data_IF_886441008088
#
_entry.id   IF_886441008088
#
_cell.length_a   1.000
_cell.length_b   1.000
_cell.length_c   1.000
_cell.angle_alpha   90.00
_cell.angle_beta   90.00
_cell.angle_gamma   90.00
#
_symmetry.space_group_name_H-M   'P 1'
#
loop_
_entity.id
_entity.type
_entity.pdbx_description
1 polymer ?
#
# COMPACT_ATOMS: atom_id res chain seq x y z
N UNK A 1 2.55 41.86 -22.24
CA UNK A 1 1.10 41.47 -22.35
C UNK A 1 1.14 40.06 -21.68
N UNK A 2 -0.01 39.80 -20.70
CA UNK A 2 0.07 38.49 -20.21
C UNK A 2 -1.48 38.18 -21.05
N UNK A 3 -1.78 36.88 -21.69
CA UNK A 3 -2.42 36.48 -22.52
C UNK A 3 -3.57 36.18 -21.14
N UNK A 4 -4.54 36.31 -21.12
CA UNK A 4 -4.96 35.39 -19.66
C UNK A 4 -6.45 34.42 -20.76
N UNK A 5 -5.89 33.45 -20.57
CA UNK A 5 -6.78 32.29 -21.47
C UNK A 5 -8.15 32.31 -20.41
N UNK A 6 -9.27 32.71 -20.11
CA UNK A 6 -10.37 31.82 -19.47
C UNK A 6 -10.47 30.37 -20.01
N UNK A 7 -10.18 29.40 -19.31
CA UNK A 7 -10.40 28.13 -20.05
C UNK A 7 -11.66 27.53 -19.01
N UNK A 8 -12.76 27.77 -19.55
CA UNK A 8 -13.97 26.73 -18.60
C UNK A 8 -14.08 25.85 -18.51
N UNK A 9 -14.19 25.54 -16.62
CA UNK A 9 -13.43 24.47 -16.12
C UNK A 9 -12.37 24.19 -15.32
N UNK A 10 -11.15 25.71 -15.26
CA UNK A 10 -10.04 25.33 -15.30
C UNK A 10 -9.74 24.69 -13.63
N UNK A 11 -11.02 24.81 -12.75
CA UNK A 11 -11.29 24.42 -11.29
C UNK A 11 -11.73 23.04 -11.74
N UNK A 12 -12.26 22.58 -12.74
CA UNK A 12 -12.90 21.45 -12.53
C UNK A 12 -11.74 19.99 -13.15
N UNK A 13 -11.95 19.33 -11.68
CA UNK A 13 -10.84 18.01 -11.77
C UNK A 13 -12.31 16.90 -12.71
N UNK A 14 -12.54 16.65 -13.22
CA UNK A 14 -13.68 15.55 -14.01
C UNK A 14 -13.01 14.44 -13.58
N UNK A 15 -11.85 13.99 -13.14
CA UNK A 15 -11.46 12.80 -12.67
C UNK A 15 -11.56 12.76 -11.29
N UNK A 16 -12.25 13.61 -10.37
CA UNK A 16 -12.41 13.48 -9.07
C UNK A 16 -13.40 13.37 -8.85
N UNK A 17 -15.06 13.78 -9.56
CA UNK A 17 -16.19 13.94 -9.35
C UNK A 17 -16.79 12.92 -9.33
N UNK A 18 -16.29 11.70 -10.24
CA UNK A 18 -17.22 10.55 -9.47
C UNK A 18 -16.15 9.70 -9.22
N UNK A 19 -15.07 9.81 -8.32
CA UNK A 19 -14.54 9.51 -7.59
C UNK A 19 -14.69 8.65 -6.55
N UNK A 20 -15.07 7.34 -6.71
CA UNK A 20 -15.71 6.57 -5.03
C UNK A 20 -14.72 5.39 -4.61
N UNK A 21 -14.79 5.16 -3.29
CA UNK A 21 -13.90 4.38 -2.41
C UNK A 21 -14.50 2.94 -3.20
N UNK A 22 -14.03 1.91 -3.63
CA UNK A 22 -14.61 0.64 -3.91
C UNK A 22 -14.99 -0.24 -2.68
N UNK A 23 -16.17 -0.86 -2.57
CA UNK A 23 -16.70 -1.97 -1.22
C UNK A 23 -15.83 -2.82 -1.33
N UNK A 24 -15.89 -3.77 -0.44
CA UNK A 24 -15.32 -4.93 0.29
C UNK A 24 -15.17 -6.31 -1.02
N UNK A 25 -16.54 -5.97 -1.46
CA UNK A 25 -16.29 -7.21 -3.00
C UNK A 25 -15.44 -6.88 -4.10
N UNK A 26 -15.67 -5.32 -4.35
CA UNK A 26 -14.83 -4.70 -5.38
C UNK A 26 -13.12 -4.92 -5.13
N UNK A 27 -12.53 -4.27 -3.82
CA UNK A 27 -11.64 -4.76 -3.42
C UNK A 27 -10.94 -6.25 -3.36
N UNK A 28 -11.82 -7.28 -2.96
CA UNK A 28 -11.84 -8.55 -2.89
C UNK A 28 -11.44 -8.92 -4.29
N UNK A 29 -12.36 -8.35 -5.54
CA UNK A 29 -12.24 -8.67 -6.98
C UNK A 29 -10.59 -8.02 -7.46
N UNK A 30 -10.42 -6.82 -7.42
CA UNK A 30 -9.05 -6.43 -7.32
C UNK A 30 -8.19 -7.22 -7.66
N UNK A 31 -8.06 -7.58 -5.57
CA UNK A 31 -7.40 -8.50 -5.37
C UNK A 31 -6.85 -10.08 -5.67
N UNK A 32 -7.97 -10.66 -5.89
CA UNK A 32 -7.98 -11.92 -7.13
C UNK A 32 -7.42 -11.48 -8.50
N UNK A 33 -7.42 -10.68 -8.99
CA UNK A 33 -7.19 -9.59 -10.62
C UNK A 33 -5.81 -9.42 -10.35
N UNK A 34 -4.72 -9.26 -8.99
CA UNK A 34 -3.71 -8.51 -9.33
C UNK A 34 -2.57 -9.70 -9.09
N UNK A 35 -1.30 -9.58 -9.59
CA UNK A 35 -0.31 -10.06 -9.54
C UNK A 35 -0.18 -10.11 -7.40
N UNK A 36 1.06 -11.06 -7.79
CA UNK A 36 1.55 -11.18 -5.94
C UNK A 36 1.87 -9.70 -5.48
N UNK A 37 2.85 -8.85 -6.71
CA UNK A 37 3.66 -7.70 -6.18
C UNK A 37 2.67 -6.87 -5.98
N UNK A 38 1.43 -6.72 -7.05
CA UNK A 38 -0.12 -5.99 -6.63
C UNK A 38 -0.71 -5.86 -5.59
N UNK A 39 -0.99 -7.35 -5.20
CA UNK A 39 -1.69 -7.57 -4.45
C UNK A 39 -0.88 -7.12 -2.52
N UNK A 40 0.35 -6.94 -3.00
CA UNK A 40 1.13 -6.43 -1.80
C UNK A 40 1.03 -5.08 -1.68
N UNK A 41 1.14 -4.35 -2.81
CA UNK A 41 0.95 -3.15 -3.19
C UNK A 41 -0.20 -2.71 -2.90
N UNK A 42 -1.63 -3.40 -3.04
CA UNK A 42 -2.68 -2.56 -2.70
C UNK A 42 -3.29 -3.01 -1.33
N UNK A 43 -2.62 -4.60 -0.36
CA UNK A 43 -2.87 -4.34 0.37
C UNK A 43 -2.44 -3.47 1.68
N UNK A 44 -0.80 -3.24 1.31
CA UNK A 44 -0.35 -1.82 2.06
C UNK A 44 -1.34 -0.68 1.54
N UNK A 45 -1.41 -0.26 0.62
CA UNK A 45 -2.61 0.92 0.39
C UNK A 45 -3.63 0.80 1.25
N UNK A 46 -4.52 -0.11 1.27
CA UNK A 46 -6.27 -0.53 1.14
C UNK A 46 -6.46 -0.56 2.89
N UNK A 47 -4.94 -1.27 3.43
CA UNK A 47 -5.38 -2.03 4.65
C UNK A 47 -4.54 -0.91 6.07
N UNK A 48 -2.97 -0.50 5.63
CA UNK A 48 -2.25 0.29 6.22
C UNK A 48 -2.28 1.48 5.93
N UNK A 49 -2.94 2.59 5.17
CA UNK A 49 -3.06 3.80 5.04
C UNK A 49 -1.52 4.20 4.29
N UNK A 50 -0.61 3.59 3.70
CA UNK A 50 0.57 3.82 2.63
C UNK A 50 0.17 4.70 1.68
N UNK A 51 1.07 5.81 1.55
CA UNK A 51 0.99 6.02 -0.08
C UNK A 51 1.78 5.14 -0.85
N UNK A 52 0.82 4.99 -2.15
CA UNK A 52 2.49 4.90 -3.01
C UNK A 52 3.45 4.99 -3.54
N UNK A 53 3.48 6.45 -3.14
CA UNK A 53 4.99 6.83 -3.22
C UNK A 53 5.96 6.45 -1.94
N UNK A 54 5.56 6.32 -0.75
CA UNK A 54 6.37 5.39 0.39
C UNK A 54 6.50 4.07 -0.10
N UNK A 55 5.49 2.95 -1.02
CA UNK A 55 6.48 1.89 -1.44
C UNK A 55 7.28 1.70 -2.60
N UNK A 56 7.20 2.89 -3.59
CA UNK A 56 8.48 3.04 -3.82
C UNK A 56 8.64 4.31 -4.57
N UNK A 57 9.81 5.48 -4.34
CA UNK A 57 10.02 6.55 -4.09
C UNK A 57 9.86 7.09 -5.85
N UNK A 58 9.55 8.68 -5.87
CA UNK A 58 9.79 9.07 -7.95
C UNK A 58 10.80 8.64 -8.50
N UNK A 59 11.86 8.92 -7.70
CA UNK A 59 13.35 8.61 -8.25
C UNK A 59 13.58 7.26 -8.70
N UNK A 60 12.80 6.20 -7.90
CA UNK A 60 13.84 5.01 -7.24
C UNK A 60 14.68 5.11 -6.54
N UNK A 61 14.99 5.74 -5.63
CA UNK A 61 16.17 6.24 -4.87
C UNK A 61 15.95 5.43 -3.61
N UNK A 62 14.83 5.36 -3.17
CA UNK A 62 14.06 4.93 -1.62
C UNK A 62 12.99 4.03 -1.49
N UNK A 63 13.22 2.92 -1.13
CA UNK A 63 11.87 2.03 -1.00
C UNK A 63 11.59 1.72 0.84
N UNK A 64 10.54 1.07 1.15
CA UNK A 64 10.13 0.38 2.08
C UNK A 64 11.19 -0.89 1.48
N UNK A 65 12.15 -1.69 2.98
CA UNK A 65 12.66 -2.83 3.12
C UNK A 65 12.08 -4.15 3.90
N UNK A 66 12.45 -5.11 3.73
CA UNK A 66 12.19 -5.83 5.05
C UNK A 66 12.40 -5.76 6.21
N UNK A 67 13.35 -5.41 6.81
CA UNK A 67 13.48 -4.96 7.95
C UNK A 67 12.85 -3.91 8.06
N UNK A 68 12.31 -3.22 7.73
CA UNK A 68 11.22 -2.28 8.04
C UNK A 68 9.59 -2.85 8.53
N UNK A 69 9.71 -3.94 8.60
CA UNK A 69 8.45 -5.30 8.71
C UNK A 69 8.69 -5.42 10.19
N UNK A 70 8.50 -5.29 11.30
CA UNK A 70 9.14 -5.41 12.45
C UNK A 70 9.12 -6.81 12.67
N UNK A 71 7.84 -7.36 12.43
CA UNK A 71 7.87 -9.01 13.20
C UNK A 71 7.61 -9.70 11.72
N UNK A 72 8.29 -9.60 10.83
CA UNK A 72 8.85 -10.43 9.90
C UNK A 72 9.77 -11.12 10.10
N UNK A 73 10.34 -12.76 10.23
CA UNK A 73 11.24 -13.26 10.18
C UNK A 73 11.44 -13.91 9.00
N UNK A 74 12.63 -13.60 8.32
CA UNK A 74 13.07 -14.36 7.51
C UNK A 74 14.19 -15.31 7.86
N UNK A 75 13.55 -16.76 7.30
CA UNK A 75 14.73 -18.27 7.76
C UNK A 75 14.23 -18.82 6.48
N UNK A 76 14.43 -20.33 6.45
CA UNK A 76 13.79 -21.55 6.02
C UNK A 76 12.15 -21.15 5.46
N UNK A 77 11.80 -20.40 6.62
CA UNK A 77 9.94 -20.32 6.15
C UNK A 77 9.85 -18.73 6.45
N UNK A 78 8.89 -18.49 5.93
CA UNK A 78 8.77 -16.22 6.10
C UNK A 78 7.82 -16.69 6.75
N UNK A 79 8.06 -16.08 8.00
CA UNK A 79 6.79 -16.01 8.91
C UNK A 79 6.46 -14.44 9.71
N UNK A 80 5.95 -14.61 10.56
CA UNK A 80 5.19 -13.08 11.05
C UNK A 80 5.66 -13.44 12.56
N UNK A 81 5.85 -12.95 13.82
CA UNK A 81 5.71 -13.45 14.88
C UNK A 81 4.86 -12.48 15.48
N UNK A 82 4.19 -11.41 14.72
CA UNK A 82 3.04 -11.11 15.71
C UNK A 82 2.41 -10.75 14.38
N UNK A 83 0.93 -10.66 14.80
CA UNK A 83 0.02 -10.06 14.16
C UNK A 83 -0.86 -8.79 14.38
N UNK A 84 -1.45 -8.21 14.53
CA UNK A 84 -1.09 -7.36 13.02
C UNK A 84 0.84 -6.63 13.47
N UNK A 85 1.01 -6.81 12.08
CA UNK A 85 2.75 -6.34 12.15
C UNK A 85 2.98 -4.98 11.88
N UNK A 86 4.09 -4.04 12.61
CA UNK A 86 4.67 -3.12 12.41
C UNK A 86 5.36 -2.41 11.52
N UNK A 87 4.75 -1.55 10.55
CA UNK A 87 5.84 -1.29 9.52
C UNK A 87 5.99 0.13 9.40
N UNK A 88 8.15 -0.22 9.53
CA UNK A 88 7.96 1.94 10.20
C UNK A 88 8.69 1.87 8.32
N UNK A 89 7.58 3.66 8.24
CA UNK A 89 8.05 4.56 7.19
C UNK A 89 9.06 5.37 7.57
N UNK A 90 10.48 5.54 7.04
CA UNK A 90 11.39 6.25 7.19
C UNK A 90 11.08 7.47 6.39
N UNK A 91 11.79 8.84 7.26
CA UNK A 91 11.38 9.84 6.81
C UNK A 91 11.68 10.61 5.38
N UNK A 92 12.88 9.70 4.43
CA UNK A 92 12.91 9.85 3.45
C UNK A 92 12.02 9.28 2.24
N UNK A 93 10.91 8.47 2.86
CA UNK A 93 9.76 7.79 2.32
C UNK A 93 8.32 8.50 2.42
N UNK A 94 8.63 9.91 3.44
CA UNK A 94 7.27 10.26 3.86
C UNK A 94 7.46 11.99 3.23
N UNK A 95 6.19 11.74 2.38
CA UNK A 95 5.67 13.29 2.47
C UNK A 95 5.86 14.18 3.00
N UNK A 96 5.84 14.00 4.29
CA UNK A 96 5.96 15.24 5.75
C UNK A 96 6.85 14.74 5.99
N UNK A 97 8.11 14.27 6.01
CA UNK A 97 9.26 14.29 6.54
C UNK A 97 9.68 13.69 7.64
N UNK A 98 8.45 13.22 8.47
CA UNK A 98 9.09 12.62 9.56
C UNK A 98 8.71 11.13 9.24
N UNK A 99 8.99 10.58 10.30
CA UNK A 99 9.60 8.80 10.34
C UNK A 99 7.90 8.32 11.25
N UNK A 100 7.06 7.58 10.52
CA UNK A 100 5.92 6.80 11.46
C UNK A 100 5.72 5.57 10.70
N UNK A 101 5.28 4.96 11.87
CA UNK A 101 4.61 4.03 11.77
C UNK A 101 3.10 3.18 11.39
N UNK A 102 2.85 2.81 10.88
CA UNK A 102 1.90 1.97 10.43
C UNK A 102 1.79 0.03 10.98
N UNK A 103 0.79 -0.13 10.55
CA UNK A 103 0.58 -1.44 10.66
C UNK A 103 -0.25 -2.31 9.67
N UNK A 104 -0.01 -3.71 9.62
CA UNK A 104 -0.75 -4.51 8.57
C UNK A 104 -1.37 -5.44 9.34
N UNK A 105 -2.69 -5.63 8.46
CA UNK A 105 -3.30 -6.98 9.45
C UNK A 105 -2.95 -8.21 9.07
N UNK A 106 -3.90 -9.59 9.22
CA UNK A 106 -3.60 -10.75 8.72
C UNK A 106 -3.49 -11.20 7.45
N UNK A 107 -4.69 -10.53 6.85
CA UNK A 107 -4.60 -10.67 5.69
C UNK A 107 -3.27 -10.06 4.27
N UNK A 108 -3.35 -8.73 4.50
CA UNK A 108 -1.72 -8.20 4.35
C UNK A 108 -0.48 -9.03 4.68
N UNK A 109 -0.72 -9.01 5.42
CA UNK A 109 0.78 -10.22 6.19
C UNK A 109 0.73 -11.58 5.52
N UNK A 110 -0.24 -11.95 4.80
CA UNK A 110 -0.50 -13.13 4.03
C UNK A 110 -0.20 -13.27 2.16
N UNK A 111 -0.43 -12.22 1.70
CA UNK A 111 -0.06 -11.50 0.83
C UNK A 111 1.63 -11.13 0.71
N UNK A 112 1.80 -10.58 1.84
CA UNK A 112 3.44 -10.31 2.27
C UNK A 112 4.23 -11.77 2.07
N UNK A 113 4.01 -12.42 2.90
CA UNK A 113 4.16 -14.04 2.88
C UNK A 113 4.19 -14.43 1.78
N UNK A 114 3.15 -14.72 0.84
CA UNK A 114 2.84 -15.01 -0.56
C UNK A 114 4.04 -14.65 -1.68
N UNK A 115 3.91 -13.84 -1.70
CA UNK A 115 4.58 -12.85 -2.57
C UNK A 115 6.56 -13.01 -2.29
N UNK A 116 6.92 -12.80 -0.78
CA UNK A 116 8.17 -13.68 -0.38
C UNK A 116 8.36 -15.00 -0.89
N UNK A 117 7.75 -15.82 -0.30
CA UNK A 117 7.94 -17.27 -0.86
C UNK A 117 8.15 -17.40 -2.06
N UNK A 118 7.44 -16.99 -2.95
CA UNK A 118 7.35 -16.72 -4.51
C UNK A 118 8.33 -16.30 -4.77
N UNK A 119 9.38 -15.53 -4.25
CA UNK A 119 10.68 -14.56 -4.52
C UNK A 119 11.58 -15.77 -4.18
N UNK A 120 11.79 -16.20 -3.21
CA UNK A 120 12.41 -17.34 -2.41
C UNK A 120 12.44 -18.71 -3.47
N UNK A 121 11.38 -18.96 -4.30
CA UNK A 121 11.47 -20.06 -4.98
C UNK A 121 11.95 -19.38 -6.55
N UNK A 122 11.68 -18.48 -6.88
CA UNK A 122 12.56 -18.17 -7.80
C UNK A 122 14.20 -18.26 -7.62
N UNK A 123 14.81 -17.97 -6.37
CA UNK A 123 15.86 -18.28 -6.08
C UNK A 123 16.13 -17.05 -5.64
N UNK A 124 15.75 -16.26 -5.28
CA UNK A 124 16.19 -14.71 -4.77
C UNK A 124 16.53 -14.84 -3.21
N UNK A 125 17.61 -14.63 -3.30
CA UNK A 125 18.04 -14.86 -1.19
C UNK A 125 17.51 -13.43 -0.52
N UNK A 126 16.67 -13.67 0.40
CA UNK A 126 16.32 -11.87 0.76
C UNK A 126 17.26 -12.45 2.10
N UNK A 127 17.14 -10.67 2.10
CA UNK A 127 17.47 -10.16 3.59
C UNK A 127 16.68 -9.29 3.77
N UNK A 128 17.55 -8.86 5.24
CA UNK A 128 16.31 -7.20 5.70
C UNK A 128 16.86 -6.06 4.99
N UNK A 129 17.45 -6.15 4.17
CA UNK A 129 17.65 -5.00 3.49
C UNK A 129 17.59 -5.16 1.98
N UNK A 130 17.00 -6.63 1.43
CA UNK A 130 16.14 -6.54 0.55
C UNK A 130 15.15 -5.41 -0.22
N UNK A 131 14.74 -5.67 -0.74
CA UNK A 131 13.26 -4.21 -0.87
C UNK A 131 12.26 -5.09 -0.55
N UNK A 132 11.00 -4.60 -0.23
CA UNK A 132 9.50 -5.29 -0.19
C UNK A 132 8.95 -5.31 -1.50
N UNK A 133 9.25 -4.14 -2.20
CA UNK A 133 8.59 -4.45 -3.87
C UNK A 133 9.74 -5.04 -4.48
N UNK A 134 9.75 -5.83 -5.48
CA UNK A 134 11.19 -6.28 -6.29
C UNK A 134 10.93 -6.32 -7.65
N UNK A 135 11.52 -5.96 -8.69
CA UNK A 135 11.52 -5.78 -10.47
C UNK A 135 10.94 -6.92 -10.96
N UNK A 136 9.78 -7.11 -12.05
CA UNK A 136 9.52 -8.24 -12.37
C UNK A 136 10.79 -8.96 -13.21
N UNK A 137 11.03 -10.23 -13.18
CA UNK A 137 12.13 -10.68 -13.60
C UNK A 137 12.50 -10.52 -15.45
N UNK A 138 11.23 -10.18 -15.44
CA UNK A 138 11.16 -10.15 -17.02
C UNK A 138 11.27 -8.40 -17.62
N UNK A 139 11.72 -7.58 -16.22
CA UNK A 139 11.82 -6.15 -16.32
C UNK A 139 13.25 -5.73 -17.07
N UNK A 140 13.28 -4.71 -17.81
CA UNK A 140 14.75 -4.41 -17.81
C UNK A 140 15.24 -3.47 -16.41
N UNK A 141 15.84 -3.35 -15.87
CA UNK A 141 16.06 -2.23 -14.67
C UNK A 141 16.72 -1.78 -14.74
N UNK A 142 15.77 -0.50 -15.04
CA UNK A 142 16.53 0.83 -15.32
C UNK A 142 17.53 2.17 -14.47
N UNK A 143 16.27 1.34 -13.07
CA UNK A 143 16.78 1.97 -11.62
C UNK A 143 17.30 1.06 -10.92
N UNK A 144 17.83 1.57 -9.65
CA UNK A 144 17.84 0.58 -8.23
C UNK A 144 16.84 0.19 -8.09
N UNK A 145 16.01 0.92 -7.75
CA UNK A 145 14.63 0.60 -7.22
C UNK A 145 13.55 0.27 -7.80
N UNK A 146 11.85 0.13 -7.62
CA UNK A 146 10.97 0.22 -8.23
C UNK A 146 10.51 2.16 -7.86
N UNK A 147 10.08 2.52 -9.43
CA UNK A 147 8.86 3.91 -9.09
C UNK A 147 7.61 3.63 -8.57
N UNK A 148 7.22 5.10 -8.10
CA UNK A 148 5.87 4.89 -8.19
C UNK A 148 5.19 4.92 -9.05
N UNK A 149 5.88 5.24 -10.18
CA UNK A 149 4.58 4.90 -11.72
C UNK A 149 4.60 3.56 -11.81
N UNK A 150 5.49 2.82 -11.89
CA UNK A 150 5.51 0.90 -11.71
C UNK A 150 4.62 0.50 -10.66
N UNK A 151 4.39 1.14 -9.46
CA UNK A 151 3.44 0.27 -9.05
C UNK A 151 2.24 0.77 -8.80
N UNK A 152 2.07 1.89 -9.45
CA UNK A 152 0.73 2.44 -9.71
C UNK A 152 0.39 2.07 -11.03
N UNK A 153 1.21 1.54 -12.00
CA UNK A 153 0.64 0.85 -13.00
C UNK A 153 0.21 -0.61 -13.02
N UNK A 154 0.93 -1.55 -11.90
CA UNK A 154 0.33 -2.66 -11.57
C UNK A 154 -1.09 -2.83 -11.19
N UNK A 155 -1.20 -1.54 -10.25
CA UNK A 155 -2.51 -1.43 -9.20
C UNK A 155 -3.74 -1.01 -10.59
N UNK A 156 -3.13 -0.18 -10.85
CA UNK A 156 -4.28 0.12 -12.52
C UNK A 156 -4.87 -0.84 -13.32
N UNK A 157 -3.67 -1.58 -13.50
CA UNK A 157 -3.71 -2.80 -14.16
C UNK A 157 -4.63 -4.06 -13.70
N UNK A 158 -4.39 -4.24 -12.38
CA UNK A 158 -5.14 -5.02 -11.48
C UNK A 158 -7.10 -4.29 -11.18
N UNK A 159 -7.20 -3.06 -11.38
CA UNK A 159 -8.41 -2.47 -11.16
C UNK A 159 -9.09 -2.89 -12.58
N UNK A 160 -8.65 -2.63 -13.90
CA UNK A 160 -8.88 -2.51 -15.25
C UNK A 160 -9.57 -4.17 -15.52
N UNK A 161 -8.35 -5.04 -14.95
CA UNK A 161 -9.13 -6.33 -15.20
C UNK A 161 -9.92 -6.74 -13.93
N UNK A 162 -10.54 -5.99 -13.02
CA UNK A 162 -11.56 -6.43 -12.15
C UNK A 162 -12.85 -5.82 -12.75
N UNK A 163 -12.95 -5.14 -13.94
CA UNK A 163 -13.89 -4.52 -14.61
C UNK A 163 -14.33 -3.16 -14.14
N UNK A 164 -13.48 -2.27 -13.33
CA UNK A 164 -13.63 -0.99 -12.52
C UNK A 164 -12.94 -0.05 -12.90
N UNK A 165 -13.17 0.85 -12.86
CA UNK A 165 -12.64 2.28 -13.82
C UNK A 165 -12.26 3.69 -12.25
N UNK A 166 -11.39 3.56 -11.84
CA UNK A 166 -10.89 4.39 -10.42
C UNK A 166 -9.30 4.41 -10.57
N UNK A 167 -9.12 5.39 -9.66
CA UNK A 167 -7.68 5.76 -9.30
C UNK A 167 -6.94 4.89 -8.17
N UNK A 168 -5.69 4.45 -8.50
CA UNK A 168 -4.84 3.73 -7.40
C UNK A 168 -5.35 4.55 -5.76
N UNK A 169 -5.48 6.16 -6.23
CA UNK A 169 -5.58 6.94 -4.62
C UNK A 169 -6.84 6.28 -4.38
N UNK A 170 -8.04 5.57 -3.97
CA UNK A 170 -8.90 4.94 -4.02
C UNK A 170 -9.11 4.08 -2.79
N UNK A 171 -8.16 3.73 -3.24
CA UNK A 171 -7.42 2.14 -2.01
C UNK A 171 -6.70 2.93 -0.58
N UNK A 172 -6.11 4.03 -0.40
CA UNK A 172 -6.00 4.79 0.39
C UNK A 172 -7.09 5.46 1.00
N UNK A 173 -8.35 5.83 0.21
CA UNK A 173 -9.77 6.34 0.54
C UNK A 173 -10.25 5.28 1.57
N UNK A 174 -9.97 4.26 1.03
CA UNK A 174 -10.63 2.72 1.87
C UNK A 174 -9.98 2.76 2.93
N UNK A 175 -9.11 2.92 3.05
CA UNK A 175 -7.74 2.74 4.52
C UNK A 175 -9.15 3.71 5.62
N UNK A 176 -9.09 4.80 5.14
CA UNK A 176 -9.27 6.40 5.54
C UNK A 176 -10.87 5.81 5.65
N UNK A 177 -12.12 5.50 5.07
CA UNK A 177 -13.24 5.15 5.10
C UNK A 177 -13.42 4.06 6.51
N UNK A 178 -12.33 3.28 6.39
CA UNK A 178 -12.93 2.72 7.75
C UNK A 178 -12.15 2.87 9.03
N UNK A 179 -11.36 3.70 9.04
CA UNK A 179 -11.08 4.14 9.81
C UNK A 179 -12.25 5.38 10.71
N UNK A 180 -12.92 6.13 9.65
CA UNK A 180 -13.86 6.87 10.09
C UNK A 180 -15.27 5.90 10.48
N UNK A 181 -15.43 4.52 9.76
CA UNK A 181 -16.24 3.63 10.46
C UNK A 181 -16.05 3.48 11.92
N UNK A 182 -14.98 3.36 12.22
CA UNK A 182 -14.37 2.63 13.55
C UNK A 182 -14.62 3.85 14.22
N UNK A 183 -14.36 4.94 14.08
CA UNK A 183 -14.63 5.95 14.87
C UNK A 183 -16.11 6.51 15.18
N UNK A 184 -16.96 6.10 14.33
CA UNK A 184 -18.54 6.22 14.45
C UNK A 184 -19.20 4.72 15.87
N UNK A 185 -18.68 4.02 15.46
CA UNK A 185 -18.32 2.68 16.28
C UNK A 185 -18.06 2.64 17.61
N UNK A 186 -17.13 3.93 17.89
CA UNK A 186 -16.68 4.63 19.14
C UNK A 186 -15.60 3.62 19.58
N UNK A 187 -14.76 3.15 18.58
CA UNK A 187 -13.30 1.85 18.69
C UNK A 187 -12.31 2.67 18.42
N UNK A 188 -12.35 4.35 17.90
CA UNK A 188 -11.58 5.13 17.36
C UNK A 188 -11.99 6.85 18.41
N UNK A 189 -10.88 7.44 18.77
CA UNK A 189 -11.27 8.90 19.73
C UNK A 189 -10.61 9.74 18.60
N UNK A 190 -11.13 10.79 18.57
CA UNK A 190 -10.02 12.04 17.66
C UNK A 190 -8.99 12.41 18.47
N UNK A 191 -8.84 11.91 19.74
CA UNK A 191 -7.42 11.71 20.47
C UNK A 191 -7.05 11.21 20.67
N UNK A 192 -6.19 10.33 19.64
CA UNK A 192 -5.87 9.08 19.68
C UNK A 192 -3.83 8.81 19.05
N UNK A 193 -3.56 9.15 19.87
CA UNK A 193 -1.86 8.58 19.52
C UNK A 193 -1.39 7.51 19.98
N UNK A 194 -2.12 6.67 20.75
CA UNK A 194 -1.35 5.71 21.55
C UNK A 194 -1.52 4.20 20.63
N UNK A 195 -0.19 4.07 20.80
CA UNK A 195 -0.15 2.18 19.78
C UNK A 195 -0.68 1.33 20.10
N UNK A 196 -1.36 0.81 21.29
CA UNK A 196 -2.44 0.05 22.11
C UNK A 196 -3.45 -0.48 20.60
N UNK A 197 -3.80 1.31 20.87
CA UNK A 197 -5.75 1.52 20.14
C UNK A 197 -5.10 0.85 18.22
N UNK A 198 -4.40 1.49 17.76
CA UNK A 198 -4.46 1.35 16.31
C UNK A 198 -4.33 -0.65 16.20
N UNK A 199 -3.53 -0.72 17.20
CA UNK A 199 -3.39 -2.20 17.10
C UNK A 199 -4.69 -3.27 17.24
N UNK A 200 -5.79 -2.60 18.15
CA UNK A 200 -6.75 -3.33 18.28
C UNK A 200 -8.13 -2.80 17.51
N UNK A 201 -7.48 -1.71 16.64
CA UNK A 201 -8.18 -1.52 15.05
C UNK A 201 -7.53 -2.19 14.10
N UNK A 202 -6.69 -2.14 13.46
CA UNK A 202 -6.21 -3.29 12.34
C UNK A 202 -6.52 -4.49 12.59
N UNK A 203 -6.96 -5.00 14.02
CA UNK A 203 -7.35 -6.63 14.17
C UNK A 203 -8.69 -6.20 13.83
N UNK A 204 -10.05 -5.32 13.81
CA UNK A 204 -11.27 -6.20 13.52
C UNK A 204 -11.65 -6.58 12.35
N UNK A 205 -12.40 -7.13 11.84
CA UNK A 205 -13.06 -8.11 10.52
C UNK A 205 -12.88 -6.38 9.67
N UNK A 206 -13.42 -5.11 10.08
CA UNK A 206 -13.14 -4.23 9.04
C UNK A 206 -12.20 -3.76 7.96
N UNK A 207 -11.36 -4.04 8.76
CA UNK A 207 -9.72 -4.32 8.13
C UNK A 207 -9.29 -5.36 7.40
N UNK A 208 -9.92 -6.52 7.68
CA UNK A 208 -10.05 -7.62 7.43
C UNK A 208 -10.58 -8.69 6.53
#
# INVERSE_FOLDING_TARGET
MQLTVNISGENETPTIVNERVPNKEELSRILRKATSRAKVSISLMAFSGLSAESLGNYEGTDRLRLGDIKELHISDDITFDKIPAMVVVKQKLSKVRHQYFTFIGREGATYIKEYLDERKKNGEELTYDSPLLQFDSRCIRKNDFLRTTLVTRDIRQAIELAGLKMRPYVLRAYFSTALDIAESKGLISHHGSSLSWILRTISQPIFA
#
